data_IF_687565573264
#
_entry.id   IF_687565573264
#
_cell.length_a   1.000
_cell.length_b   1.000
_cell.length_c   1.000
_cell.angle_alpha   90.00
_cell.angle_beta   90.00
_cell.angle_gamma   90.00
#
_symmetry.space_group_name_H-M   'P 1'
#
loop_
_entity.id
_entity.type
_entity.pdbx_description
1 polymer ?
#
# COMPACT_ATOMS: atom_id res chain seq x y z
N UNK A 1 -4.18 -2.12 -16.02
CA UNK A 1 -4.89 -1.95 -14.52
C UNK A 1 -4.02 -1.76 -13.31
N UNK A 2 -2.86 -2.49 -13.21
CA UNK A 2 -1.85 -1.51 -12.48
C UNK A 2 -1.19 -0.31 -13.16
N UNK A 3 -1.57 0.26 -14.28
CA UNK A 3 -1.76 1.58 -14.65
C UNK A 3 -2.43 2.49 -13.76
N UNK A 4 -4.18 2.08 -13.73
CA UNK A 4 -5.00 2.77 -13.17
C UNK A 4 -4.49 3.24 -11.50
N UNK A 5 -3.69 2.61 -11.07
CA UNK A 5 -2.69 3.23 -9.41
C UNK A 5 -2.13 4.02 -9.32
N UNK A 6 -2.19 5.11 -10.76
CA UNK A 6 -1.73 6.18 -10.82
C UNK A 6 -2.63 7.55 -11.39
N UNK A 7 -3.49 6.97 -11.85
CA UNK A 7 -4.50 7.47 -12.75
C UNK A 7 -5.01 8.84 -12.18
N UNK A 8 -5.34 9.01 -11.21
CA UNK A 8 -5.73 10.14 -10.36
C UNK A 8 -4.07 10.64 -9.45
N UNK A 9 -3.85 11.29 -10.08
CA UNK A 9 -2.80 12.81 -9.66
C UNK A 9 -2.23 12.73 -8.05
N UNK A 10 -2.38 11.67 -7.28
CA UNK A 10 -1.89 11.77 -5.98
C UNK A 10 -0.39 11.51 -5.77
N UNK A 11 0.32 12.56 -6.12
CA UNK A 11 1.70 13.04 -5.51
C UNK A 11 2.93 11.76 -6.33
N UNK A 12 3.62 11.86 -7.28
CA UNK A 12 4.87 11.23 -7.99
C UNK A 12 5.58 10.53 -6.96
N UNK A 13 6.09 10.91 -5.73
CA UNK A 13 6.32 10.51 -4.60
C UNK A 13 5.47 9.22 -3.58
N UNK A 14 4.34 9.24 -3.45
CA UNK A 14 3.54 7.97 -3.00
C UNK A 14 3.54 7.02 -4.03
N UNK A 15 3.81 7.18 -5.15
CA UNK A 15 4.05 6.10 -6.27
C UNK A 15 5.02 5.33 -6.23
N UNK A 16 6.74 6.37 -6.06
CA UNK A 16 7.46 5.72 -6.26
C UNK A 16 8.03 5.04 -4.18
N UNK A 17 7.31 5.15 -3.52
CA UNK A 17 6.90 4.77 -1.79
C UNK A 17 6.88 3.62 -2.38
N UNK A 18 5.54 3.26 -3.14
CA UNK A 18 4.81 2.15 -3.33
C UNK A 18 5.77 0.96 -3.95
N UNK A 19 6.61 1.24 -4.97
CA UNK A 19 7.59 0.91 -5.50
C UNK A 19 8.74 0.28 -4.52
N UNK A 20 9.01 1.03 -3.63
CA UNK A 20 9.91 0.43 -2.59
C UNK A 20 9.59 -0.15 -1.99
N UNK A 21 7.99 0.15 -1.39
CA UNK A 21 7.61 -1.06 -0.44
C UNK A 21 7.65 -2.74 -1.15
N UNK A 22 7.37 -2.66 -2.36
CA UNK A 22 7.06 -4.09 -3.44
C UNK A 22 8.73 -4.61 -3.43
N UNK A 23 9.81 -3.74 -3.84
CA UNK A 23 11.02 -4.08 -3.30
C UNK A 23 11.53 -4.72 -2.32
N UNK A 24 11.32 -4.14 -1.04
CA UNK A 24 11.38 -4.53 0.40
C UNK A 24 10.82 -5.75 0.63
N UNK A 25 9.59 -5.73 0.08
CA UNK A 25 8.66 -7.21 0.51
C UNK A 25 9.61 -8.40 -0.24
N UNK A 26 9.70 -7.89 -1.57
CA UNK A 26 10.44 -9.25 -2.11
C UNK A 26 12.03 -8.99 -1.75
N UNK A 27 12.83 -8.06 -1.35
CA UNK A 27 14.57 -8.34 -0.81
C UNK A 27 14.57 -9.11 0.58
N UNK A 28 13.79 -8.81 1.50
CA UNK A 28 13.23 -9.94 2.88
C UNK A 28 13.17 -11.23 2.59
N UNK A 29 12.46 -11.75 1.04
CA UNK A 29 11.82 -13.02 0.64
C UNK A 29 13.11 -13.39 0.37
N UNK A 30 14.16 -12.99 -0.60
CA UNK A 30 15.05 -13.18 -1.07
C UNK A 30 15.93 -13.41 0.07
N UNK A 31 16.07 -12.40 0.93
CA UNK A 31 17.82 -12.59 1.99
C UNK A 31 16.92 -12.42 3.45
N UNK A 32 15.96 -13.41 3.78
CA UNK A 32 15.46 -13.74 4.76
C UNK A 32 16.28 -13.59 6.27
N UNK A 33 17.69 -13.88 6.54
CA UNK A 33 18.97 -13.44 6.99
C UNK A 33 18.62 -11.38 7.63
N UNK A 34 18.22 -11.04 6.45
CA UNK A 34 18.27 -9.67 6.46
C UNK A 34 16.94 -8.70 6.91
N UNK A 35 15.51 -9.67 7.36
CA UNK A 35 14.34 -9.45 7.64
C UNK A 35 13.99 -8.11 8.32
N UNK A 36 14.89 -8.02 9.57
CA UNK A 36 14.84 -7.06 10.41
C UNK A 36 15.09 -5.44 9.24
N UNK A 37 16.26 -5.44 8.68
CA UNK A 37 16.52 -4.72 7.80
C UNK A 37 15.64 -3.80 7.09
N UNK A 38 14.77 -4.71 6.11
CA UNK A 38 13.96 -4.73 5.61
C UNK A 38 12.58 -4.33 6.17
N UNK A 39 11.98 -4.91 7.30
CA UNK A 39 11.17 -4.75 7.94
C UNK A 39 10.98 -3.35 8.55
N UNK A 40 12.44 -2.85 8.95
CA UNK A 40 12.41 -1.36 9.43
C UNK A 40 11.95 -0.32 8.51
N UNK A 41 12.70 -0.56 7.43
CA UNK A 41 12.62 0.21 5.67
C UNK A 41 10.97 0.22 5.68
N UNK A 42 10.28 -1.23 5.75
CA UNK A 42 8.46 -0.53 5.33
C UNK A 42 8.28 0.44 6.22
N UNK A 43 8.93 0.05 7.68
CA UNK A 43 8.00 0.86 8.53
C UNK A 43 8.06 2.21 8.37
N UNK A 44 9.71 2.69 7.63
CA UNK A 44 10.04 4.01 8.14
C UNK A 44 9.33 4.31 6.61
N UNK A 45 8.72 4.06 5.60
CA UNK A 45 8.34 4.07 4.61
C UNK A 45 6.66 4.20 4.78
N UNK A 46 5.99 3.47 5.29
CA UNK A 46 4.65 3.01 5.58
C UNK A 46 4.58 4.51 6.93
N UNK A 47 5.53 4.96 7.84
CA UNK A 47 5.38 6.41 8.40
C UNK A 47 5.27 7.63 7.68
N UNK A 48 6.00 7.50 6.75
CA UNK A 48 6.62 8.83 5.56
C UNK A 48 5.63 9.08 4.60
N UNK A 49 4.82 8.03 3.94
CA UNK A 49 3.36 8.07 3.97
C UNK A 49 2.19 9.06 4.23
N UNK A 50 2.09 7.96 5.63
CA UNK A 50 1.34 8.72 6.66
C UNK A 50 1.65 10.05 7.08
N UNK A 51 2.26 10.41 7.38
CA UNK A 51 3.52 11.88 7.26
C UNK A 51 2.67 12.92 6.50
N UNK A 52 2.91 12.18 5.34
CA UNK A 52 2.58 13.07 4.10
C UNK A 52 1.13 13.55 4.10
N UNK A 53 0.21 12.03 4.06
CA UNK A 53 -1.08 12.17 4.10
C UNK A 53 -2.16 12.72 5.24
N UNK A 54 -1.07 12.92 6.37
CA UNK A 54 -1.71 13.69 7.29
C UNK A 54 -1.23 15.43 7.58
N UNK A 55 0.06 15.88 6.87
CA UNK A 55 1.07 17.09 6.68
C UNK A 55 0.13 17.88 5.95
N UNK A 56 -1.02 17.57 4.84
CA UNK A 56 -1.69 18.30 4.20
C UNK A 56 -3.00 18.74 5.17
N UNK A 57 -2.89 18.41 6.33
CA UNK A 57 -4.02 19.19 7.63
C UNK A 57 -3.55 18.78 8.74
N UNK A 58 -3.91 19.88 9.60
CA UNK A 58 -3.00 20.33 11.04
C UNK A 58 -3.79 19.51 12.20
N UNK A 59 -4.18 18.43 11.93
CA UNK A 59 -4.85 17.60 12.93
C UNK A 59 -4.50 16.49 12.97
N UNK A 60 -3.48 15.76 13.87
CA UNK A 60 -3.12 14.36 14.28
C UNK A 60 -4.19 13.28 14.28
N UNK A 61 -4.34 12.84 13.40
CA UNK A 61 -5.02 11.70 13.48
C UNK A 61 -4.51 10.49 14.17
N UNK A 62 -5.10 10.92 15.70
CA UNK A 62 -4.86 9.73 16.73
C UNK A 62 -4.60 8.46 16.36
N UNK A 63 -3.40 7.80 16.40
CA UNK A 63 -2.76 6.40 16.00
C UNK A 63 -3.87 5.40 17.26
N UNK A 64 -4.76 5.50 17.41
CA UNK A 64 -6.05 4.72 18.08
C UNK A 64 -6.71 4.54 17.06
N UNK A 65 -6.66 3.40 16.47
CA UNK A 65 -7.71 1.56 16.36
C UNK A 65 -6.90 1.03 15.36
N UNK A 66 -6.75 0.11 16.17
CA UNK A 66 -6.14 -1.60 15.24
C UNK A 66 -7.10 -1.78 13.76
N UNK A 67 -8.24 -0.90 13.59
CA UNK A 67 -9.11 -1.11 12.75
C UNK A 67 -9.17 0.20 11.96
N UNK A 68 -8.55 1.21 12.45
CA UNK A 68 -8.42 2.84 11.38
C UNK A 68 -7.76 2.21 10.78
N UNK A 69 -7.64 1.74 9.04
CA UNK A 69 -6.37 1.41 7.62
C UNK A 69 -6.13 2.99 7.76
N UNK A 70 -4.49 2.85 7.77
CA UNK A 70 -3.89 3.96 7.07
C UNK A 70 -3.44 3.78 6.20
N UNK A 71 -3.60 5.13 5.09
CA UNK A 71 -3.15 5.08 3.68
C UNK A 71 -1.84 4.22 3.31
N UNK A 72 -0.50 4.36 4.31
CA UNK A 72 0.74 3.64 4.33
C UNK A 72 0.50 2.06 4.94
N UNK A 73 -0.66 1.65 5.45
CA UNK A 73 -0.70 0.19 5.80
C UNK A 73 -1.12 -0.53 4.68
N UNK A 74 -2.57 0.62 3.96
CA UNK A 74 -2.97 0.24 2.79
C UNK A 74 -1.99 -0.39 1.61
N UNK A 75 -1.11 0.33 1.50
CA UNK A 75 -0.19 0.61 0.59
C UNK A 75 0.87 -0.45 1.04
N UNK A 76 1.00 -0.39 1.67
CA UNK A 76 2.25 -1.63 2.26
C UNK A 76 1.39 -3.23 1.94
N UNK A 77 0.23 -3.11 2.53
CA UNK A 77 0.06 -4.39 2.40
C UNK A 77 -0.69 -4.66 0.82
N UNK A 78 -0.64 -4.06 -0.27
CA UNK A 78 -1.24 -3.58 -1.74
C UNK A 78 0.39 -3.89 -1.99
N UNK A 79 1.60 -3.42 -1.72
CA UNK A 79 2.79 -3.68 -2.56
C UNK A 79 3.40 -5.08 -1.66
N UNK A 80 2.74 -5.91 -0.47
CA UNK A 80 2.67 -7.11 -0.66
C UNK A 80 2.24 -7.97 -1.68
N UNK A 81 0.65 -7.69 -1.60
CA UNK A 81 -0.26 -8.60 -2.54
C UNK A 81 0.51 -8.52 -4.13
N UNK A 82 0.85 -7.34 -4.71
CA UNK A 82 1.73 -7.35 -5.66
C UNK A 82 3.06 -8.38 -6.01
N UNK A 83 3.68 -7.73 -5.05
CA UNK A 83 5.14 -9.14 -5.07
C UNK A 83 4.65 -10.39 -5.49
N UNK A 84 3.30 -10.87 -4.60
CA UNK A 84 3.33 -12.25 -4.45
C UNK A 84 2.33 -12.87 -5.61
N UNK A 85 1.81 -12.06 -6.41
CA UNK A 85 0.90 -12.55 -7.69
C UNK A 85 2.06 -12.33 -8.72
N UNK A 86 2.94 -11.54 -8.82
CA UNK A 86 3.96 -11.29 -9.62
C UNK A 86 5.30 -12.35 -9.54
N UNK A 87 5.20 -13.20 -8.40
CA UNK A 87 6.35 -13.87 -7.96
C UNK A 87 5.49 -15.60 -8.76
N UNK A 88 4.01 -15.27 -8.24
CA UNK A 88 3.11 -16.60 -8.44
C UNK A 88 3.27 -17.07 -10.24
N UNK A 89 3.16 -15.80 -10.86
CA UNK A 89 3.22 -15.83 -12.06
C UNK A 89 4.10 -16.33 -12.57
N UNK A 90 5.63 -16.29 -11.96
CA UNK A 90 6.71 -16.03 -12.61
C UNK A 90 6.86 -17.76 -12.24
N UNK A 91 6.26 -18.25 -10.59
CA UNK A 91 6.72 -19.73 -10.72
C UNK A 91 5.86 -21.16 -11.14
N UNK A 92 4.52 -20.58 -11.04
CA UNK A 92 3.83 -21.60 -10.91
C UNK A 92 2.87 -21.20 -12.37
N UNK A 93 2.86 -20.27 -13.05
CA UNK A 93 2.29 -20.03 -14.61
C UNK A 93 0.98 -19.74 -14.64
N UNK A 94 0.61 -18.97 -15.67
CA UNK A 94 -1.12 -18.58 -15.64
C UNK A 94 -1.69 -19.65 -15.60
N UNK A 95 -2.84 -19.43 -14.40
CA UNK A 95 -4.18 -20.84 -14.40
C UNK A 95 -3.56 -21.44 -13.13
N UNK A 96 -3.17 -21.02 -12.25
CA UNK A 96 -3.30 -21.70 -11.04
C UNK A 96 -4.53 -21.23 -9.67
N UNK A 97 -5.01 -21.76 -8.91
CA UNK A 97 -6.01 -21.27 -7.88
C UNK A 97 -5.38 -20.13 -7.41
N UNK A 98 -4.14 -20.64 -6.78
CA UNK A 98 -3.12 -19.34 -6.23
C UNK A 98 -2.84 -18.09 -6.54
N UNK A 99 -3.04 -17.97 -8.30
CA UNK A 99 -2.38 -17.01 -8.71
C UNK A 99 -3.76 -16.02 -9.14
N UNK A 100 -4.99 -16.88 -9.33
CA UNK A 100 -6.19 -16.20 -9.00
C UNK A 100 -6.67 -15.60 -7.92
N UNK A 101 -6.63 -16.17 -6.75
CA UNK A 101 -6.30 -15.83 -5.47
C UNK A 101 -5.66 -14.36 -5.09
N UNK A 102 -4.28 -14.62 -4.98
CA UNK A 102 -3.67 -13.48 -5.36
C UNK A 102 -3.57 -12.66 -6.44
N UNK A 103 -4.22 -12.34 -7.28
CA UNK A 103 -5.04 -11.25 -8.24
C UNK A 103 -6.10 -10.46 -8.13
N UNK A 104 -7.27 -11.25 -7.09
CA UNK A 104 -8.51 -11.34 -6.61
C UNK A 104 -7.76 -10.64 -5.62
N UNK A 105 -7.23 -11.01 -4.40
CA UNK A 105 -6.67 -10.09 -3.78
C UNK A 105 -6.16 -8.73 -3.61
N UNK A 106 -5.41 -8.49 -4.98
CA UNK A 106 -5.18 -7.47 -5.14
C UNK A 106 -6.03 -6.33 -5.75
N UNK A 107 -6.97 -7.16 -6.43
CA UNK A 107 -8.26 -5.90 -6.82
C UNK A 107 -9.14 -5.47 -5.64
N UNK A 108 -9.09 -6.27 -4.45
CA UNK A 108 -9.50 -6.09 -3.24
C UNK A 108 -8.86 -4.39 -3.02
N UNK A 109 -7.79 -5.18 -2.58
CA UNK A 109 -6.96 -3.68 -2.08
C UNK A 109 -6.71 -2.19 -2.87
N UNK A 110 -7.04 -2.76 -4.17
CA UNK A 110 -7.38 -1.48 -5.41
C UNK A 110 -8.69 -1.13 -4.59
N UNK A 111 -9.57 -1.63 -4.85
CA UNK A 111 -10.44 -0.81 -4.53
C UNK A 111 -10.62 -0.28 -3.23
N UNK A 112 -10.16 -1.20 -2.21
CA UNK A 112 -10.19 -0.56 -0.65
C UNK A 112 -9.13 1.24 -0.61
N UNK A 113 -8.65 0.83 -1.24
CA UNK A 113 -7.95 2.28 -1.81
C UNK A 113 -8.62 3.49 -2.19
N UNK A 114 -9.09 2.85 -3.24
CA UNK A 114 -10.00 4.10 -4.01
C UNK A 114 -11.22 4.68 -2.81
N UNK A 115 -11.36 3.67 -2.13
CA UNK A 115 -12.84 3.99 -1.01
C UNK A 115 -11.84 5.09 0.31
N UNK A 116 -10.81 4.61 0.58
CA UNK A 116 -10.05 5.18 1.47
C UNK A 116 -9.51 6.82 1.10
N UNK A 117 -9.33 7.07 -0.12
CA UNK A 117 -8.74 8.41 -0.83
C UNK A 117 -10.56 8.89 -0.91
N UNK A 118 -11.30 8.02 -1.19
CA UNK A 118 -12.46 8.82 -1.50
C UNK A 118 -13.03 9.94 -0.22
N UNK A 119 -13.23 8.54 0.85
CA UNK A 119 -13.19 9.13 2.58
C UNK A 119 -12.48 10.00 3.02
N UNK A 120 -10.92 10.45 2.68
CA UNK A 120 -10.24 11.37 3.17
C UNK A 120 -10.29 12.67 2.14
N UNK A 121 -10.98 12.61 1.07
CA UNK A 121 -10.97 14.06 0.30
C UNK A 121 -12.34 14.19 1.15
N UNK A 122 -13.48 13.48 1.45
CA UNK A 122 -14.67 14.03 1.55
C UNK A 122 -14.26 14.58 3.12
N UNK A 123 -13.64 14.14 3.87
CA UNK A 123 -13.46 14.73 5.12
C UNK A 123 -12.86 15.57 5.13
N UNK A 124 -12.08 16.23 4.21
CA UNK A 124 -11.44 17.37 3.65
C UNK A 124 -12.16 18.69 2.84
N UNK A 125 -13.90 18.26 3.08
CA UNK A 125 -14.31 18.92 2.21
C UNK A 125 -16.03 19.32 2.83
N UNK A 126 -16.00 19.03 4.15
CA UNK A 126 -16.68 18.89 5.16
C UNK A 126 -16.39 20.08 5.90
N UNK A 127 -16.95 21.24 6.40
CA UNK A 127 -16.50 22.58 7.33
C UNK A 127 -16.81 21.97 8.27
N UNK A 128 -15.65 21.68 9.51
CA UNK A 128 -16.27 21.87 10.48
C UNK A 128 -17.11 22.88 11.35
N UNK A 129 -18.14 22.80 11.20
CA UNK A 129 -19.27 23.29 12.61
C UNK A 129 -18.68 23.03 13.84
#
# INVERSE_FOLDING_TARGET
MLLALFGHQTDDVICGHAQDLVDLHRKRREQPERAAEFDCGRAESVAAINRRATGSSPRPHPAVDTHSETLGSLIDRTAAATERAIRLLATTGPSTVRMHEAWTRLAELEIAYGDLVAKLTDDRRLPRV
#
